data_IF_864542693286
#
_entry.id   IF_864542693286
#
_cell.length_a   1.000
_cell.length_b   1.000
_cell.length_c   1.000
_cell.angle_alpha   90.00
_cell.angle_beta   90.00
_cell.angle_gamma   90.00
#
_symmetry.space_group_name_H-M   'P 1'
#
loop_
_entity.id
_entity.type
_entity.pdbx_description
1 polymer ?
#
# COMPACT_ATOMS: atom_id res chain seq x y z
N UNK A 1 0.45 20.84 1.38
CA UNK A 1 -0.16 19.59 1.35
C UNK A 1 0.41 18.71 1.83
N UNK A 2 1.64 18.46 1.92
CA UNK A 2 2.67 17.62 2.27
C UNK A 2 2.34 16.53 3.30
N UNK A 3 2.35 17.75 4.62
CA UNK A 3 1.64 17.11 6.02
C UNK A 3 0.65 16.57 6.24
N UNK A 4 -0.46 17.22 5.49
CA UNK A 4 -1.96 16.09 5.45
C UNK A 4 -1.59 14.86 4.87
N UNK A 5 -0.84 14.57 4.16
CA UNK A 5 -0.42 13.06 3.76
C UNK A 5 0.29 12.16 4.24
N UNK A 6 1.09 13.00 5.14
CA UNK A 6 2.18 12.27 5.90
C UNK A 6 1.22 12.28 7.85
N UNK A 7 0.24 12.98 7.45
CA UNK A 7 -0.38 12.59 8.99
C UNK A 7 -1.48 11.65 8.69
N UNK A 8 -1.57 11.11 7.59
CA UNK A 8 -2.94 10.55 6.73
C UNK A 8 -1.65 8.86 7.41
N UNK A 9 -0.81 8.83 6.52
CA UNK A 9 0.38 8.03 6.55
C UNK A 9 0.59 7.35 8.00
N UNK A 10 0.34 8.53 9.29
CA UNK A 10 1.08 7.85 10.20
C UNK A 10 0.03 7.55 11.04
N UNK A 11 -1.72 8.04 11.09
CA UNK A 11 -2.79 7.32 11.27
C UNK A 11 -2.97 6.01 10.54
N UNK A 12 -2.93 5.96 9.84
CA UNK A 12 -2.45 3.97 8.89
C UNK A 12 -1.50 3.34 9.40
N UNK A 13 -0.53 3.87 10.27
CA UNK A 13 0.12 2.67 10.71
C UNK A 13 -0.28 2.28 11.90
N UNK A 14 -0.89 3.11 12.74
CA UNK A 14 -1.66 3.31 13.89
C UNK A 14 -2.29 2.14 13.94
N UNK A 15 -3.31 2.43 12.76
CA UNK A 15 -4.83 2.15 12.94
C UNK A 15 -4.07 0.20 12.53
N UNK A 16 -3.06 -0.10 11.38
CA UNK A 16 -2.33 -1.63 11.11
C UNK A 16 -2.13 -2.65 12.63
N UNK A 17 -1.37 -1.44 13.58
CA UNK A 17 -1.29 -1.88 15.07
C UNK A 17 -2.49 -2.29 15.38
N UNK A 18 -2.96 -1.20 15.54
CA UNK A 18 -4.76 -1.39 16.34
C UNK A 18 -5.52 -3.12 16.04
N UNK A 19 -5.50 -3.40 14.47
CA UNK A 19 -5.92 -4.12 13.95
C UNK A 19 -5.43 -5.55 13.50
N UNK A 20 -4.17 -5.78 14.19
CA UNK A 20 -3.41 -7.19 14.58
C UNK A 20 -3.48 -7.80 13.08
N UNK A 21 -3.21 -7.21 12.14
CA UNK A 21 -2.66 -7.87 10.87
C UNK A 21 -1.56 -8.57 11.02
N UNK A 22 -1.79 -9.60 11.29
CA UNK A 22 -0.38 -10.94 10.99
C UNK A 22 0.18 -11.56 9.33
N UNK A 23 1.37 -11.39 8.95
CA UNK A 23 1.75 -11.58 8.25
C UNK A 23 1.62 -13.20 7.47
N UNK A 24 0.04 -13.99 8.40
CA UNK A 24 0.35 -15.29 8.64
C UNK A 24 -0.76 -15.69 6.87
N UNK A 25 0.05 -16.10 6.06
CA UNK A 25 -0.31 -16.51 4.84
C UNK A 25 -0.14 -16.54 3.68
N UNK A 26 1.33 -17.31 3.39
CA UNK A 26 1.88 -17.35 2.01
C UNK A 26 1.06 -17.64 0.59
N UNK A 27 -0.15 -18.10 0.88
CA UNK A 27 -1.21 -19.01 -0.07
C UNK A 27 -1.76 -18.25 -0.50
N UNK A 28 -1.62 -17.26 -2.02
CA UNK A 28 -1.98 -16.70 -2.61
C UNK A 28 -1.05 -15.25 -2.59
N UNK A 29 -0.01 -15.15 -3.36
CA UNK A 29 1.03 -13.94 -3.59
C UNK A 29 -0.11 -13.56 -5.28
N UNK A 30 0.01 -12.06 -5.21
CA UNK A 30 -0.68 -11.57 -6.36
C UNK A 30 -0.20 -10.38 -6.74
N UNK A 31 0.56 -10.35 -8.21
CA UNK A 31 1.03 -8.90 -9.06
C UNK A 31 -0.21 -8.55 -9.09
N UNK A 32 -0.51 -7.16 -9.02
CA UNK A 32 -1.69 -6.13 -9.19
C UNK A 32 -1.04 -4.50 -9.67
N UNK A 33 -0.69 -4.15 -10.96
CA UNK A 33 -0.98 -2.71 -11.51
C UNK A 33 -2.32 -1.92 -11.13
N UNK A 34 -1.60 -1.20 -9.93
CA UNK A 34 -2.51 -0.24 -10.00
C UNK A 34 -2.23 0.99 -10.67
N UNK A 35 -3.51 1.87 -10.84
CA UNK A 35 -2.92 2.82 -11.70
C UNK A 35 -3.69 4.34 -11.08
N UNK A 36 -3.00 5.70 -11.41
CA UNK A 36 -3.87 7.12 -10.88
C UNK A 36 -5.17 7.04 -11.20
N UNK A 37 -6.04 7.51 -10.54
CA UNK A 37 -7.76 8.05 -10.58
C UNK A 37 -7.52 9.22 -11.70
N UNK A 38 -8.44 9.83 -12.17
CA UNK A 38 -8.29 11.07 -12.97
C UNK A 38 -7.74 12.55 -12.09
N UNK A 39 -7.81 12.63 -10.70
CA UNK A 39 -7.10 13.39 -9.90
C UNK A 39 -5.64 13.06 -9.24
N UNK A 40 -5.43 11.88 -10.19
CA UNK A 40 -4.06 11.37 -10.17
C UNK A 40 -3.47 10.81 -8.71
N UNK A 41 -4.69 10.09 -8.20
CA UNK A 41 -3.89 9.73 -6.73
C UNK A 41 -4.53 8.22 -7.06
N UNK A 42 -3.74 7.01 -6.53
CA UNK A 42 -3.69 5.98 -6.82
C UNK A 42 -5.10 5.25 -5.59
N UNK A 43 -5.37 6.03 -4.57
CA UNK A 43 -5.97 5.84 -3.56
C UNK A 43 -5.82 4.66 -2.78
N UNK A 44 -4.40 4.67 -2.12
CA UNK A 44 -4.51 3.22 -1.38
C UNK A 44 -3.71 4.06 -0.18
N UNK A 45 -3.81 2.78 0.62
CA UNK A 45 -2.46 4.05 2.12
C UNK A 45 -1.54 2.17 2.52
N UNK A 46 -0.87 2.87 3.04
CA UNK A 46 0.15 1.46 3.25
C UNK A 46 0.40 1.82 4.85
N UNK A 47 0.66 0.40 5.79
CA UNK A 47 0.92 0.62 7.04
C UNK A 47 1.82 -0.24 7.15
N UNK A 48 2.03 -0.43 8.56
CA UNK A 48 3.43 -1.52 8.73
C UNK A 48 3.19 -2.12 9.93
N UNK A 49 3.14 -3.45 9.95
CA UNK A 49 2.63 -4.37 11.25
C UNK A 49 3.75 -5.30 11.36
N UNK A 50 4.43 -5.49 12.31
CA UNK A 50 5.23 -6.88 12.76
C UNK A 50 6.30 -6.96 11.71
N UNK A 51 7.35 -5.44 11.41
CA UNK A 51 8.18 -5.46 10.56
C UNK A 51 7.90 -5.65 8.75
N UNK A 52 6.49 -6.05 8.90
CA UNK A 52 5.80 -5.86 6.85
C UNK A 52 5.35 -4.85 6.93
N UNK A 53 4.97 -4.64 5.53
CA UNK A 53 4.36 -3.66 4.83
C UNK A 53 2.67 -4.27 5.05
N UNK A 54 1.65 -3.61 5.05
CA UNK A 54 0.49 -3.98 4.36
C UNK A 54 -0.28 -2.73 4.18
N UNK A 55 -1.13 -3.37 3.08
CA UNK A 55 -2.66 -2.39 2.71
C UNK A 55 -3.09 -1.99 3.77
N UNK A 56 -2.95 -0.86 4.31
CA UNK A 56 -4.48 -0.24 5.10
C UNK A 56 -5.50 0.00 4.52
N UNK A 57 -5.64 0.58 3.24
CA UNK A 57 -7.02 1.24 2.89
C UNK A 57 -6.80 1.23 1.15
N UNK A 58 -7.77 0.63 0.35
CA UNK A 58 -7.91 0.60 -0.86
C UNK A 58 -9.08 0.43 -1.49
N UNK A 59 -9.12 1.93 -1.56
CA UNK A 59 -10.58 2.76 -1.99
C UNK A 59 -10.41 1.91 -3.94
N UNK A 60 -12.04 2.37 -3.76
CA UNK A 60 -12.42 2.38 -5.52
C UNK A 60 -11.94 3.64 -6.16
N UNK A 61 -11.54 3.07 -7.55
CA UNK A 61 -11.02 4.52 -8.55
C UNK A 61 -11.87 4.26 -9.87
N UNK A 62 -11.48 5.31 -10.53
CA UNK A 62 -12.14 5.37 -12.15
C UNK A 62 -11.05 4.99 -12.88
N UNK A 63 -10.22 4.38 -12.57
CA UNK A 63 -8.84 3.64 -13.53
C UNK A 63 -9.16 2.40 -14.31
N UNK A 64 -9.83 1.59 -13.84
CA UNK A 64 -10.14 0.25 -13.66
C UNK A 64 -9.10 -1.17 -13.98
N UNK A 65 -8.22 -0.39 -12.99
CA UNK A 65 -7.56 -1.81 -12.25
C UNK A 65 -7.73 -3.13 -11.65
N UNK A 66 -7.02 -4.02 -11.74
CA UNK A 66 -7.12 -5.03 -10.76
C UNK A 66 -7.35 -5.10 -9.25
N UNK A 67 -7.55 -3.70 -8.64
CA UNK A 67 -7.01 -3.52 -7.20
C UNK A 67 -8.59 -4.23 -6.72
N UNK A 68 -9.14 -4.64 -7.42
CA UNK A 68 -9.96 -6.03 -6.43
C UNK A 68 -10.06 -6.91 -6.14
N UNK A 69 -8.30 -7.83 -6.13
CA UNK A 69 -7.54 -8.58 -5.98
C UNK A 69 -6.66 -8.86 -5.05
N UNK A 70 -6.59 -6.95 -4.41
CA UNK A 70 -6.46 -6.71 -2.88
C UNK A 70 -6.81 -6.53 -2.18
N UNK A 71 -6.82 -6.64 -0.92
CA UNK A 71 -8.31 -6.33 0.42
C UNK A 71 -7.11 -6.02 1.75
N UNK A 72 -7.50 -5.07 2.29
CA UNK A 72 -7.15 -4.57 3.45
C UNK A 72 -6.51 -5.55 4.29
N UNK A 73 -5.36 -5.34 4.77
CA UNK A 73 -4.35 -6.75 5.51
C UNK A 73 -3.84 -7.23 4.97
N UNK A 74 -3.56 -7.39 3.25
CA UNK A 74 -2.65 -7.99 2.27
C UNK A 74 -1.42 -7.02 2.56
N UNK A 75 -0.46 -8.03 2.84
CA UNK A 75 0.87 -8.21 3.09
C UNK A 75 1.82 -7.92 1.73
N UNK A 76 2.16 -6.24 1.63
CA UNK A 76 3.10 -6.02 0.57
C UNK A 76 4.44 -6.29 0.56
N UNK A 77 4.73 -7.46 -0.18
CA UNK A 77 6.14 -7.97 -0.30
C UNK A 77 7.27 -7.45 -0.72
N UNK A 78 6.25 -6.37 -2.21
CA UNK A 78 7.47 -5.56 -3.00
C UNK A 78 6.74 -4.37 -3.52
N UNK A 79 7.25 -3.45 -4.13
CA UNK A 79 6.70 -2.25 -4.69
C UNK A 79 7.27 -2.41 -6.11
N UNK A 80 6.92 -2.27 -7.06
CA UNK A 80 7.67 -1.96 -8.53
C UNK A 80 9.33 -2.85 -8.70
N UNK A 81 9.24 -3.96 -7.91
CA UNK A 81 10.23 -5.01 -8.16
C UNK A 81 11.21 -4.74 -6.73
N UNK A 82 10.60 -3.93 -6.49
CA UNK A 82 11.70 -3.06 -4.89
C UNK A 82 11.04 -3.74 -4.08
N UNK A 83 11.61 -5.06 -3.20
CA UNK A 83 11.45 -5.75 -1.74
C UNK A 83 11.27 -4.62 -0.83
N UNK A 84 10.25 -4.88 -0.11
CA UNK A 84 9.64 -3.82 1.23
C UNK A 84 9.82 -4.74 2.19
N UNK A 85 10.08 -5.76 2.64
CA UNK A 85 10.24 -6.77 3.76
C UNK A 85 11.33 -5.90 4.50
N UNK A 86 10.75 -5.25 6.06
CA UNK A 86 11.65 -4.83 6.79
C UNK A 86 11.85 -3.33 6.55
N UNK A 87 11.09 -3.02 5.87
CA UNK A 87 11.20 -1.06 5.43
C UNK A 87 10.34 -0.77 6.31
N UNK A 88 10.34 0.60 6.60
CA UNK A 88 9.67 1.47 6.73
C UNK A 88 7.97 1.79 6.05
N UNK A 89 7.16 1.93 6.40
CA UNK A 89 6.23 2.25 5.48
C UNK A 89 6.34 3.92 4.68
N UNK A 90 7.03 4.83 5.15
CA UNK A 90 7.34 5.46 4.32
C UNK A 90 8.74 5.54 3.18
N UNK A 91 9.50 4.53 3.40
CA UNK A 91 10.19 4.30 1.90
C UNK A 91 9.44 3.71 1.00
N UNK A 92 8.50 3.04 1.84
CA UNK A 92 7.15 2.43 0.39
C UNK A 92 6.46 3.27 -0.01
N UNK A 93 5.71 4.21 1.00
CA UNK A 93 5.42 5.33 0.20
C UNK A 93 6.06 6.34 -0.86
N UNK A 94 7.52 6.53 -0.52
CA UNK A 94 8.14 6.68 -1.19
C UNK A 94 8.26 6.37 -3.02
N UNK A 95 8.05 5.32 -2.85
CA UNK A 95 8.20 4.03 -3.86
C UNK A 95 6.71 4.31 -4.73
N UNK A 96 6.25 4.90 -3.89
CA UNK A 96 4.85 4.84 -4.83
C UNK A 96 4.89 6.53 -5.39
N UNK A 97 5.33 7.22 -4.68
CA UNK A 97 5.13 8.70 -5.01
C UNK A 97 6.32 8.80 -6.25
N UNK A 98 7.48 8.31 -6.12
CA UNK A 98 8.14 8.28 -7.05
C UNK A 98 7.65 7.46 -8.29
N UNK A 99 6.58 6.24 -8.24
CA UNK A 99 5.85 5.99 -9.32
C UNK A 99 5.22 6.94 -10.51
N UNK A 100 5.41 6.90 -11.98
CA UNK A 100 5.07 7.78 -12.57
C UNK A 100 3.42 7.26 -12.80
N UNK A 101 3.00 6.27 -13.78
CA UNK A 101 1.65 6.32 -14.27
C UNK A 101 1.07 4.71 -13.55
N UNK A 102 2.00 4.19 -12.94
CA UNK A 102 1.30 2.87 -12.15
C UNK A 102 2.33 2.30 -11.19
N UNK A 103 1.90 1.88 -10.15
CA UNK A 103 2.27 1.12 -9.08
C UNK A 103 2.26 -0.26 -9.19
N UNK A 104 3.24 -0.99 -9.00
CA UNK A 104 3.08 -2.62 -9.24
C UNK A 104 3.24 -3.02 -7.87
N UNK A 105 2.17 -3.53 -7.12
CA UNK A 105 2.15 -4.51 -5.42
C UNK A 105 2.19 -6.19 -5.50
#
# INVERSE_FOLDING_TARGET
AEQAAEQAAEQAAEQAAEQGWSAAGADGCVEVDLYRDSRGRFRFQLGSADGGIFLCSLASTDSGDRRRLLREGDQVLSLNGVPVGGRTPDEARSLVRTAADSVRV
#
